data_IF_583130838850
#
_entry.id   IF_583130838850
#
_cell.length_a   1.000
_cell.length_b   1.000
_cell.length_c   1.000
_cell.angle_alpha   90.00
_cell.angle_beta   90.00
_cell.angle_gamma   90.00
#
_symmetry.space_group_name_H-M   'P 1'
#
loop_
_entity.id
_entity.type
_entity.pdbx_description
1 polymer ?
#
# COMPACT_ATOMS: atom_id res chain seq x y z
N UNK A 1 -28.80 -1.87 -18.17
CA UNK A 1 -27.30 -2.47 -17.49
C UNK A 1 -26.43 -2.03 -17.92
N UNK A 2 -25.61 -0.86 -17.60
CA UNK A 2 -24.77 -0.17 -18.03
C UNK A 2 -23.50 -1.15 -17.19
N UNK A 3 -22.27 -1.84 -18.27
CA UNK A 3 -21.23 -2.38 -18.01
C UNK A 3 -20.25 -1.43 -16.87
N UNK A 4 -19.77 -1.75 -15.96
CA UNK A 4 -18.62 -1.18 -15.11
C UNK A 4 -17.70 -0.34 -16.08
N UNK A 5 -17.85 0.81 -15.69
CA UNK A 5 -16.62 1.26 -16.81
C UNK A 5 -14.96 1.16 -15.89
N UNK A 6 -14.22 0.23 -16.50
CA UNK A 6 -13.04 -0.07 -15.91
C UNK A 6 -12.37 1.64 -16.02
N UNK A 7 -10.92 2.20 -14.68
CA UNK A 7 -10.92 3.30 -15.23
C UNK A 7 -9.89 2.98 -16.25
N UNK A 8 -9.65 4.39 -17.01
CA UNK A 8 -8.70 4.45 -18.46
C UNK A 8 -7.30 3.90 -17.38
N UNK A 9 -6.66 2.87 -17.93
CA UNK A 9 -5.37 2.87 -17.63
C UNK A 9 -4.51 4.14 -17.94
N UNK A 10 -3.26 4.67 -16.62
CA UNK A 10 -2.51 4.79 -16.87
C UNK A 10 -1.91 6.06 -15.39
N UNK A 11 -2.82 6.29 -14.69
CA UNK A 11 -2.55 7.01 -13.74
C UNK A 11 -2.60 6.11 -12.25
N UNK A 12 -1.54 6.20 -11.37
CA UNK A 12 -1.61 5.97 -10.18
C UNK A 12 -2.24 6.93 -9.76
N UNK A 13 -3.10 6.13 -8.69
CA UNK A 13 -4.01 6.79 -8.53
C UNK A 13 -3.48 7.78 -6.73
N UNK A 14 -3.87 9.28 -6.55
CA UNK A 14 -3.24 9.93 -5.79
C UNK A 14 -3.72 9.24 -3.95
N UNK A 15 -4.73 9.02 -4.14
CA UNK A 15 -4.88 7.97 -2.98
C UNK A 15 -5.52 6.56 -2.81
N UNK A 16 -5.36 5.39 -2.19
CA UNK A 16 -5.93 4.27 -2.02
C UNK A 16 -5.67 3.08 -1.18
N UNK A 17 -5.55 2.12 -1.19
CA UNK A 17 -5.22 1.05 0.48
C UNK A 17 -4.34 0.32 -0.73
N UNK A 18 -3.76 0.28 -0.68
CA UNK A 18 -2.15 -1.41 -0.95
C UNK A 18 -2.35 -2.48 0.39
N UNK A 19 -2.92 -3.10 -0.37
CA UNK A 19 -2.92 -4.77 0.34
C UNK A 19 -1.48 -5.51 0.34
N UNK A 20 -0.28 -5.19 1.09
CA UNK A 20 0.78 -6.34 0.90
C UNK A 20 0.69 -7.53 1.62
N UNK A 21 1.22 -8.44 1.18
CA UNK A 21 1.35 -9.35 1.85
C UNK A 21 3.23 -9.25 2.45
N UNK A 22 3.66 -9.26 3.40
CA UNK A 22 5.05 -8.67 4.17
C UNK A 22 5.57 -10.02 4.03
N UNK A 23 6.63 -10.19 3.88
CA UNK A 23 7.57 -11.20 3.70
C UNK A 23 8.12 -11.37 5.76
N UNK A 24 8.41 -12.75 5.68
CA UNK A 24 9.40 -12.67 7.24
C UNK A 24 10.96 -12.10 6.92
N UNK A 25 11.37 -11.20 7.90
CA UNK A 25 12.62 -10.47 7.75
C UNK A 25 12.57 -8.72 7.41
N UNK A 26 11.20 -8.44 6.96
CA UNK A 26 11.14 -7.20 6.75
C UNK A 26 10.52 -6.28 7.95
N UNK A 27 10.61 -5.14 8.48
CA UNK A 27 9.51 -4.72 9.55
C UNK A 27 8.71 -3.93 8.70
N UNK A 28 7.27 -3.66 9.43
CA UNK A 28 6.32 -2.84 8.97
C UNK A 28 6.90 -0.94 8.10
N UNK A 29 7.91 -1.15 8.82
CA UNK A 29 8.29 0.21 8.32
C UNK A 29 8.86 0.20 6.91
N UNK A 30 10.00 -1.17 6.55
CA UNK A 30 10.34 -0.84 5.13
C UNK A 30 9.64 -1.16 4.45
N UNK A 31 8.22 -1.94 4.26
CA UNK A 31 7.32 -1.81 3.50
C UNK A 31 6.55 -0.63 3.12
N UNK A 32 6.20 0.39 4.23
CA UNK A 32 5.72 1.58 4.14
C UNK A 32 7.24 2.47 3.25
N UNK A 33 8.34 2.59 3.78
CA UNK A 33 9.21 3.31 2.94
C UNK A 33 9.61 2.65 1.28
N UNK A 34 9.20 1.57 0.88
CA UNK A 34 9.30 1.00 -0.13
C UNK A 34 8.16 1.57 -0.70
N UNK A 35 6.57 1.47 -0.39
CA UNK A 35 5.69 1.65 -0.97
C UNK A 35 5.64 3.64 -1.25
N UNK A 36 6.21 4.62 -0.41
CA UNK A 36 6.42 5.87 -0.92
C UNK A 36 7.34 5.66 -1.72
N UNK A 37 8.43 4.92 -1.93
CA UNK A 37 9.27 4.98 -3.09
C UNK A 37 8.57 4.79 -4.36
N UNK A 38 7.49 3.81 -4.38
CA UNK A 38 7.04 3.06 -5.28
C UNK A 38 5.70 4.44 -5.98
N UNK A 39 5.01 4.90 -5.03
CA UNK A 39 4.22 5.79 -5.01
C UNK A 39 4.53 7.20 -5.23
N UNK A 40 5.47 7.93 -5.16
CA UNK A 40 6.53 9.13 -5.64
C UNK A 40 5.47 9.74 -3.73
N UNK A 41 5.17 9.49 -2.77
CA UNK A 41 3.93 10.49 -1.93
C UNK A 41 4.91 10.40 -0.81
N UNK A 42 5.36 10.96 0.04
CA UNK A 42 5.81 10.62 1.92
C UNK A 42 4.37 10.57 2.70
N UNK A 43 3.26 10.84 2.12
CA UNK A 43 2.11 9.99 2.86
C UNK A 43 1.80 9.11 2.27
N UNK A 44 2.42 8.04 3.73
CA UNK A 44 1.99 6.61 3.46
C UNK A 44 1.96 6.03 5.25
N UNK A 45 1.13 5.09 5.29
CA UNK A 45 0.82 4.61 6.75
C UNK A 45 0.10 3.31 6.66
N UNK A 46 0.44 2.33 7.86
CA UNK A 46 -0.07 1.30 7.87
C UNK A 46 -1.20 1.04 9.05
N UNK A 47 -2.01 0.22 8.91
CA UNK A 47 -3.35 -0.18 9.52
C UNK A 47 -2.76 -1.70 10.10
N UNK A 48 -2.15 -1.35 11.33
CA UNK A 48 -1.30 -2.30 12.29
C UNK A 48 0.15 -2.52 12.00
N UNK A 49 1.04 -3.16 12.82
CA UNK A 49 1.99 -3.28 12.76
C UNK A 49 2.80 -5.07 13.09
N UNK A 50 3.35 -5.54 12.14
CA UNK A 50 3.54 -6.82 12.20
C UNK A 50 5.45 -6.76 12.57
N UNK A 51 5.42 -7.41 13.22
CA UNK A 51 6.99 -7.65 13.59
C UNK A 51 7.92 -8.10 12.75
N UNK A 52 9.11 -7.88 12.63
CA UNK A 52 10.29 -8.60 11.54
C UNK A 52 9.71 -9.84 11.08
N UNK A 53 9.22 -10.76 12.26
CA UNK A 53 9.38 -12.09 12.34
C UNK A 53 8.15 -12.81 11.67
N UNK A 54 6.99 -11.95 11.49
CA UNK A 54 5.70 -12.05 11.39
C UNK A 54 5.41 -11.97 9.41
N UNK A 55 5.27 -12.89 9.04
CA UNK A 55 4.23 -13.04 7.69
C UNK A 55 2.62 -12.34 7.64
N UNK A 56 2.25 -12.04 6.62
CA UNK A 56 1.15 -11.72 6.16
C UNK A 56 0.46 -10.67 5.43
N UNK A 57 -0.44 -10.12 5.78
CA UNK A 57 -1.51 -9.23 5.24
C UNK A 57 -1.40 -8.17 5.76
N UNK A 58 -0.55 -6.89 5.40
CA UNK A 58 0.14 -5.43 6.04
C UNK A 58 -1.32 -4.55 4.89
N UNK A 59 -1.53 -4.42 5.85
CA UNK A 59 -2.87 -2.54 5.02
C UNK A 59 -2.33 -1.63 5.12
N UNK A 60 -2.09 -0.55 3.78
CA UNK A 60 -1.57 0.18 3.70
C UNK A 60 -2.18 1.48 3.60
N UNK A 61 -2.50 2.56 3.68
CA UNK A 61 -3.32 3.92 3.43
C UNK A 61 -2.41 4.52 2.45
N UNK A 62 -2.32 5.16 1.47
CA UNK A 62 -1.82 6.72 1.05
C UNK A 62 -2.61 7.97 0.08
N UNK A 63 -2.04 8.43 0.27
CA UNK A 63 -2.20 10.12 -0.12
C UNK A 63 -3.08 10.87 0.93
N UNK A 64 -4.16 11.65 0.49
CA UNK A 64 -5.62 11.86 1.32
C UNK A 64 -6.75 10.99 2.05
N UNK A 65 -6.12 10.26 2.22
CA UNK A 65 -6.83 8.43 2.93
C UNK A 65 -7.62 8.73 4.29
#
# INVERSE_FOLDING_TARGET
>A
MSSPELPSSSKVPSSGILLVDKPKGVTSHDVVSFARGLLHTKRVGHAGTLDPMATGLLILGFGNA
#
